data_IF_622060717612
#
_entry.id   IF_622060717612
#
_cell.length_a   1.000
_cell.length_b   1.000
_cell.length_c   1.000
_cell.angle_alpha   90.00
_cell.angle_beta   90.00
_cell.angle_gamma   90.00
#
_symmetry.space_group_name_H-M   'P 1'
#
loop_
_entity.id
_entity.type
_entity.pdbx_description
1 polymer ?
#
# COMPACT_ATOMS: atom_id res chain seq x y z
N UNK A 1 7.77 -5.94 -50.81
CA UNK A 1 8.21 -6.05 -49.14
C UNK A 1 6.97 -6.54 -48.47
N UNK A 2 6.78 -7.45 -48.23
CA UNK A 2 5.65 -8.31 -47.32
C UNK A 2 5.85 -8.20 -45.68
N UNK A 3 5.53 -7.14 -45.50
CA UNK A 3 5.59 -7.06 -43.68
C UNK A 3 5.46 -8.56 -42.85
N UNK A 4 6.23 -8.99 -41.95
CA UNK A 4 6.41 -10.49 -41.73
C UNK A 4 5.55 -9.60 -40.43
N UNK A 5 3.74 -10.58 -40.28
CA UNK A 5 3.30 -10.31 -38.83
C UNK A 5 3.92 -10.57 -37.61
N UNK A 6 4.18 -10.13 -36.91
CA UNK A 6 4.91 -10.03 -36.11
C UNK A 6 4.01 -11.47 -35.25
N UNK A 7 4.49 -12.47 -34.64
CA UNK A 7 3.29 -13.36 -34.00
C UNK A 7 2.85 -12.42 -32.92
N UNK A 8 1.55 -12.39 -32.47
CA UNK A 8 1.02 -11.97 -31.13
C UNK A 8 2.09 -12.37 -29.88
N UNK A 9 2.54 -11.73 -29.33
CA UNK A 9 3.20 -12.32 -28.14
C UNK A 9 1.91 -13.50 -28.03
N UNK A 10 3.10 -14.57 -27.28
CA UNK A 10 2.47 -15.89 -26.09
C UNK A 10 2.20 -15.47 -25.00
N UNK A 11 1.08 -16.04 -23.90
CA UNK A 11 1.57 -15.79 -22.57
C UNK A 11 2.60 -16.63 -22.34
N UNK A 12 3.80 -16.20 -21.23
CA UNK A 12 5.11 -17.24 -21.34
C UNK A 12 4.04 -18.52 -20.31
N UNK A 13 4.04 -19.32 -21.01
CA UNK A 13 3.17 -20.66 -20.62
C UNK A 13 3.89 -21.24 -19.20
N UNK A 14 5.59 -21.00 -19.41
CA UNK A 14 5.90 -21.87 -18.00
C UNK A 14 5.91 -21.14 -16.64
N UNK A 15 5.75 -20.09 -16.52
CA UNK A 15 5.84 -19.05 -15.73
C UNK A 15 4.36 -18.96 -15.00
N UNK A 16 3.66 -18.74 -16.02
CA UNK A 16 2.50 -19.55 -15.57
C UNK A 16 1.52 -20.55 -14.95
N UNK A 17 2.26 -21.70 -15.64
CA UNK A 17 2.69 -22.87 -15.08
C UNK A 17 2.41 -22.85 -13.45
N UNK A 18 3.75 -22.42 -13.15
CA UNK A 18 4.37 -22.54 -12.02
C UNK A 18 3.32 -21.10 -11.24
N UNK A 19 3.00 -20.01 -11.56
CA UNK A 19 2.03 -19.34 -11.05
C UNK A 19 0.95 -19.38 -10.71
N UNK A 20 -0.02 -20.68 -11.30
CA UNK A 20 -0.95 -21.13 -11.35
C UNK A 20 -1.41 -22.18 -10.11
N UNK A 21 0.05 -23.00 -9.74
CA UNK A 21 0.18 -23.45 -8.05
C UNK A 21 -0.37 -22.35 -6.54
N UNK A 22 -0.01 -21.26 -7.02
CA UNK A 22 -0.05 -20.60 -5.99
C UNK A 22 -1.12 -19.20 -6.25
N UNK A 23 -1.36 -18.54 -7.23
CA UNK A 23 -2.40 -17.92 -7.86
C UNK A 23 -3.28 -18.27 -8.90
N UNK A 24 -4.23 -19.54 -9.08
CA UNK A 24 -4.68 -19.91 -10.08
C UNK A 24 -5.74 -18.93 -11.30
N UNK A 25 -6.49 -17.36 -10.15
CA UNK A 25 -7.42 -16.43 -10.09
C UNK A 25 -6.24 -15.55 -11.32
N UNK A 26 -5.36 -15.12 -10.97
CA UNK A 26 -4.18 -14.69 -11.79
C UNK A 26 -4.02 -14.88 -13.21
N UNK A 27 -3.62 -16.09 -13.17
CA UNK A 27 -3.21 -17.00 -14.00
C UNK A 27 -4.09 -16.70 -15.36
N UNK A 28 -5.62 -17.23 -14.93
CA UNK A 28 -6.66 -17.18 -15.95
C UNK A 28 -7.02 -15.89 -16.11
N UNK A 29 -6.89 -14.76 -15.45
CA UNK A 29 -6.79 -13.17 -16.15
C UNK A 29 -5.82 -12.73 -16.46
N UNK A 30 -4.80 -13.14 -16.79
CA UNK A 30 -3.50 -12.89 -17.29
C UNK A 30 -3.82 -13.63 -19.03
N UNK A 31 -4.16 -14.74 -18.83
CA UNK A 31 -4.42 -15.50 -20.41
C UNK A 31 -5.72 -14.99 -21.26
N UNK A 32 -6.73 -14.89 -20.34
CA UNK A 32 -7.77 -14.20 -20.94
C UNK A 32 -7.63 -12.47 -21.30
N UNK A 33 -6.93 -11.69 -20.88
CA UNK A 33 -6.42 -10.79 -21.05
C UNK A 33 -5.50 -10.34 -22.16
N UNK A 34 -4.56 -11.16 -22.60
CA UNK A 34 -3.00 -11.30 -22.67
C UNK A 34 -3.15 -10.19 -23.87
N UNK A 35 -3.50 -10.36 -24.98
CA UNK A 35 -3.81 -9.80 -26.13
C UNK A 35 -5.32 -8.27 -25.90
N UNK A 36 -5.42 -7.91 -24.89
CA UNK A 36 -7.12 -6.94 -25.10
C UNK A 36 -5.99 -5.84 -24.65
N UNK A 37 -6.86 -4.70 -25.39
CA UNK A 37 -6.16 -3.40 -24.97
C UNK A 37 -6.01 -2.99 -23.77
N UNK A 38 -5.44 -2.36 -23.48
CA UNK A 38 -5.39 -1.82 -22.09
C UNK A 38 -6.00 -1.27 -21.02
N UNK A 39 -6.84 -0.33 -21.68
CA UNK A 39 -8.14 0.08 -20.97
C UNK A 39 -9.58 -1.27 -20.88
N UNK A 40 -9.54 -2.29 -21.74
CA UNK A 40 -10.00 -3.67 -21.46
C UNK A 40 -9.68 -4.39 -20.24
N UNK A 41 -8.22 -4.16 -20.46
CA UNK A 41 -7.51 -5.17 -19.21
C UNK A 41 -7.81 -4.53 -17.66
N UNK A 42 -7.66 -2.34 -17.66
CA UNK A 42 -7.59 -2.22 -16.57
C UNK A 42 -9.13 -1.97 -15.92
N UNK A 43 -10.28 -1.89 -16.93
CA UNK A 43 -11.44 -2.03 -16.90
C UNK A 43 -11.93 -3.56 -15.95
N UNK A 44 -11.29 -4.64 -16.24
CA UNK A 44 -11.19 -5.73 -15.79
C UNK A 44 -10.87 -6.14 -14.58
N UNK A 45 -9.40 -5.45 -14.21
CA UNK A 45 -9.26 -5.36 -12.86
C UNK A 45 -9.71 -4.35 -12.21
N UNK A 46 -10.37 -3.48 -12.46
CA UNK A 46 -11.57 -2.61 -11.89
C UNK A 46 -12.55 -3.64 -11.53
N UNK A 47 -12.44 -4.47 -11.84
CA UNK A 47 -14.36 -5.52 -11.55
C UNK A 47 -15.01 -5.07 -10.35
N UNK A 48 -16.39 -5.83 -10.08
CA UNK A 48 -16.94 -5.80 -8.55
C UNK A 48 -16.61 -6.61 -7.86
N UNK A 49 -15.97 -6.92 -6.84
CA UNK A 49 -16.27 -8.18 -5.87
C UNK A 49 -17.36 -8.56 -5.01
N UNK A 50 -17.56 -9.62 -4.95
CA UNK A 50 -18.75 -10.06 -3.51
C UNK A 50 -18.63 -9.54 -2.76
N UNK A 51 -19.44 -8.66 -2.31
CA UNK A 51 -19.99 -8.25 -1.08
C UNK A 51 -19.45 -9.51 0.23
N UNK A 52 -18.87 -8.70 1.28
CA UNK A 52 -18.55 -9.68 2.72
C UNK A 52 -20.23 -10.06 2.94
N UNK A 53 -19.79 -11.36 3.06
CA UNK A 53 -21.26 -11.89 3.82
C UNK A 53 -21.27 -12.45 5.58
N UNK A 54 -19.46 -12.93 5.96
CA UNK A 54 -19.75 -12.89 7.20
C UNK A 54 -19.53 -11.80 8.06
N UNK A 55 -19.70 -11.73 8.91
CA UNK A 55 -19.38 -11.02 10.20
C UNK A 55 -18.17 -9.93 10.36
N UNK A 56 -17.14 -10.64 10.60
CA UNK A 56 -15.93 -10.21 10.54
C UNK A 56 -15.47 -10.03 9.40
N UNK A 57 -16.14 -10.41 8.13
CA UNK A 57 -15.69 -9.21 7.09
C UNK A 57 -16.52 -8.18 6.90
N UNK A 58 -17.71 -7.75 7.04
CA UNK A 58 -19.01 -6.62 7.04
C UNK A 58 -18.45 -5.85 7.96
N UNK A 59 -18.04 -6.40 9.05
CA UNK A 59 -17.21 -5.31 10.25
C UNK A 59 -15.59 -4.92 10.28
N UNK A 60 -14.50 -5.51 9.05
CA UNK A 60 -13.90 -5.27 8.71
C UNK A 60 -13.86 -4.06 7.30
N UNK A 61 -14.99 -3.86 6.48
CA UNK A 61 -15.30 -3.51 5.70
C UNK A 61 -16.03 -2.04 6.55
N UNK A 62 -16.41 -2.26 7.05
CA UNK A 62 -17.18 -1.16 7.95
C UNK A 62 -16.21 -0.09 8.45
N UNK A 63 -15.12 -0.42 9.28
CA UNK A 63 -13.89 -0.22 9.66
C UNK A 63 -13.09 0.81 8.67
N UNK A 64 -12.42 -0.11 7.65
CA UNK A 64 -11.73 0.42 6.40
C UNK A 64 -12.90 1.64 5.76
N UNK A 65 -14.27 1.71 5.61
CA UNK A 65 -14.57 2.79 5.31
C UNK A 65 -14.93 4.07 5.86
N UNK A 66 -15.28 3.97 7.59
CA UNK A 66 -14.83 4.53 8.82
C UNK A 66 -13.60 5.36 8.46
N UNK A 67 -12.58 4.89 8.15
CA UNK A 67 -10.98 5.14 8.42
C UNK A 67 -10.79 6.02 6.98
N UNK A 68 -11.44 5.93 5.97
CA UNK A 68 -11.39 6.19 4.61
C UNK A 68 -12.09 7.44 4.51
N UNK A 69 -12.88 7.36 5.56
CA UNK A 69 -14.05 8.52 5.18
C UNK A 69 -13.02 9.77 6.01
N UNK A 70 -12.66 9.43 7.55
CA UNK A 70 -11.94 10.41 8.07
C UNK A 70 -10.78 10.89 7.17
N UNK A 71 -10.20 10.19 6.63
CA UNK A 71 -9.14 10.86 5.85
C UNK A 71 -10.13 11.61 4.54
N UNK A 72 -10.72 11.18 4.43
CA UNK A 72 -11.44 11.94 3.09
C UNK A 72 -11.75 13.73 3.80
N UNK A 73 -12.66 13.49 4.44
CA UNK A 73 -13.10 14.53 5.43
C UNK A 73 -11.98 15.81 5.61
N UNK A 74 -10.39 15.44 5.70
CA UNK A 74 -9.35 16.54 5.62
C UNK A 74 -9.33 17.17 4.04
N UNK A 75 -9.46 16.05 2.97
CA UNK A 75 -8.69 16.59 1.95
C UNK A 75 -10.14 16.84 0.61
N UNK A 76 -11.56 16.52 0.90
CA UNK A 76 -12.64 16.62 0.25
C UNK A 76 -13.86 17.62 0.88
N UNK A 77 -14.61 17.73 -0.17
CA UNK A 77 -15.81 18.30 0.16
C UNK A 77 -17.10 16.95 0.59
N UNK A 78 -18.19 17.35 1.62
CA UNK A 78 -18.53 16.05 2.31
C UNK A 78 -19.93 15.61 0.80
N UNK A 79 -20.10 15.94 -0.21
CA UNK A 79 -20.42 15.77 -1.10
C UNK A 79 -20.02 14.99 -1.81
N UNK A 80 -18.95 15.34 -1.99
CA UNK A 80 -17.65 14.20 -2.97
C UNK A 80 -17.52 12.94 -1.82
N UNK A 81 -17.03 12.95 -0.85
CA UNK A 81 -17.21 12.16 -0.01
C UNK A 81 -18.31 10.81 0.16
N UNK A 82 -19.23 11.33 0.37
CA UNK A 82 -20.19 10.38 0.01
C UNK A 82 -20.82 9.78 -0.95
N UNK A 83 -20.29 10.30 -2.44
CA UNK A 83 -20.21 9.70 -3.45
C UNK A 83 -19.12 8.74 -3.71
N UNK A 84 -18.16 9.37 -3.72
CA UNK A 84 -16.52 8.29 -3.07
C UNK A 84 -16.78 7.26 -2.12
N UNK A 85 -17.54 7.25 -1.25
CA UNK A 85 -17.53 5.89 -0.36
C UNK A 85 -18.64 5.00 -0.80
N UNK A 86 -19.99 5.07 -1.52
CA UNK A 86 -20.98 4.53 -2.46
C UNK A 86 -20.37 3.71 -3.31
N UNK A 87 -19.18 4.49 -4.14
CA UNK A 87 -18.96 3.82 -5.25
C UNK A 87 -17.77 2.99 -4.63
N UNK A 88 -17.12 2.90 -3.55
CA UNK A 88 -16.20 2.08 -2.63
C UNK A 88 -17.00 1.08 -2.70
N UNK A 89 -18.39 0.86 -2.19
CA UNK A 89 -18.72 -0.36 -1.59
C UNK A 89 -19.44 -1.26 -2.66
N UNK A 90 -19.54 -0.78 -3.82
CA UNK A 90 -19.50 -0.97 -5.24
C UNK A 90 -18.83 -1.99 -6.03
N UNK A 91 -17.61 -1.36 -6.01
CA UNK A 91 -16.06 -1.31 -6.63
C UNK A 91 -14.95 -1.31 -5.65
N UNK A 92 -14.37 -2.09 -4.42
CA UNK A 92 -13.65 -1.83 -3.53
C UNK A 92 -12.16 -1.98 -4.17
N UNK A 93 -11.75 -1.46 -4.86
CA UNK A 93 -10.30 -1.40 -5.43
C UNK A 93 -9.38 -0.61 -4.56
N UNK A 94 -8.17 -0.79 -4.48
CA UNK A 94 -7.04 -0.57 -4.03
C UNK A 94 -5.82 -0.84 -4.83
N UNK A 95 -5.41 0.48 -5.65
CA UNK A 95 -3.81 0.50 -6.10
C UNK A 95 -3.02 -0.24 -5.24
N UNK A 96 -2.22 -0.89 -5.22
CA UNK A 96 -0.99 -1.01 -4.00
C UNK A 96 0.32 -0.92 -5.16
N UNK A 97 1.22 -1.31 -4.33
CA UNK A 97 2.17 -1.09 -5.08
C UNK A 97 3.03 -0.04 -5.52
N UNK A 98 2.16 0.98 -5.21
CA UNK A 98 2.95 2.66 -5.22
C UNK A 98 4.14 2.65 -4.40
N UNK A 99 5.14 3.04 -4.28
CA UNK A 99 5.93 3.62 -3.62
C UNK A 99 5.91 4.80 -3.59
N UNK A 100 5.94 5.50 -2.40
CA UNK A 100 5.69 6.99 -1.99
C UNK A 100 7.38 7.33 -2.83
N UNK A 101 6.91 7.88 -4.09
CA UNK A 101 7.67 8.73 -4.95
C UNK A 101 7.11 9.68 -5.70
N UNK A 102 7.71 10.37 -6.05
CA UNK A 102 6.93 11.16 -7.40
C UNK A 102 6.81 11.48 -8.06
N UNK A 103 5.48 11.64 -8.86
CA UNK A 103 5.02 10.82 -10.38
C UNK A 103 5.82 10.87 -11.41
N UNK A 104 6.94 11.84 -11.39
CA UNK A 104 7.81 11.59 -12.21
C UNK A 104 8.92 9.79 -11.91
N UNK A 105 9.07 9.45 -11.54
CA UNK A 105 9.39 8.11 -11.50
C UNK A 105 8.20 7.26 -12.42
N UNK A 106 8.80 6.52 -13.60
CA UNK A 106 8.37 5.87 -14.60
C UNK A 106 7.74 4.95 -13.65
N UNK A 107 7.94 3.99 -12.77
CA UNK A 107 7.50 2.77 -12.84
C UNK A 107 6.29 2.87 -11.72
N UNK A 108 6.39 3.97 -10.85
CA UNK A 108 5.15 4.65 -10.16
C UNK A 108 4.09 5.34 -10.92
N UNK A 109 4.41 6.18 -11.82
CA UNK A 109 3.64 6.79 -13.04
C UNK A 109 2.70 5.58 -13.52
N UNK A 110 3.77 4.79 -14.11
CA UNK A 110 2.64 3.54 -14.90
C UNK A 110 1.83 3.08 -14.40
N UNK A 111 2.12 2.53 -12.80
CA UNK A 111 1.06 2.14 -11.85
C UNK A 111 -0.15 2.74 -11.41
N UNK A 112 0.37 4.16 -11.42
CA UNK A 112 -0.76 5.21 -10.99
C UNK A 112 -1.62 5.39 -12.26
N UNK A 113 -1.33 5.43 -13.77
CA UNK A 113 -1.72 5.60 -14.94
C UNK A 113 -2.86 4.48 -15.60
N UNK A 114 -2.54 3.45 -14.85
CA UNK A 114 -3.39 1.80 -14.71
C UNK A 114 -4.43 2.17 -13.78
N UNK A 115 -4.59 2.06 -12.47
CA UNK A 115 -5.51 2.58 -11.70
C UNK A 115 -6.14 4.20 -12.23
N UNK A 116 -5.77 4.66 -12.76
CA UNK A 116 -6.82 6.07 -13.30
C UNK A 116 -7.03 5.48 -14.22
N UNK A 117 -6.64 5.01 -15.56
CA UNK A 117 -7.59 3.81 -16.49
C UNK A 117 -8.44 3.20 -16.27
N UNK A 118 -8.47 2.12 -14.95
CA UNK A 118 -9.38 1.50 -14.71
C UNK A 118 -10.52 1.68 -13.93
N UNK A 119 -10.23 3.06 -13.43
CA UNK A 119 -11.48 4.12 -12.63
C UNK A 119 -12.16 4.57 -13.64
N UNK A 120 -11.46 5.18 -14.63
CA UNK A 120 -11.94 6.15 -15.49
C UNK A 120 -13.31 5.16 -16.06
N UNK A 121 -12.99 4.06 -16.66
CA UNK A 121 -13.38 3.29 -17.86
C UNK A 121 -14.49 2.31 -17.13
N UNK A 122 -14.37 2.26 -15.61
CA UNK A 122 -15.14 1.42 -14.48
C UNK A 122 -16.65 3.37 -14.00
N UNK A 123 -15.89 4.12 -14.80
CA UNK A 123 -16.95 5.68 -14.46
C UNK A 123 -16.84 5.66 -12.80
N UNK A 124 -15.99 5.46 -11.99
CA UNK A 124 -15.44 6.04 -10.69
C UNK A 124 -15.55 7.69 -10.79
N UNK A 125 -15.27 8.38 -9.81
CA UNK A 125 -15.56 9.28 -9.83
C UNK A 125 -13.80 9.83 -8.87
N UNK A 126 -13.56 8.92 -8.05
CA UNK A 126 -12.57 8.59 -7.39
C UNK A 126 -11.56 6.94 -7.26
N UNK A 127 -10.41 7.12 -7.34
CA UNK A 127 -9.33 5.79 -7.12
C UNK A 127 -9.03 5.81 -6.06
N UNK A 128 -8.62 4.94 -5.24
CA UNK A 128 -7.81 4.39 -4.19
C UNK A 128 -6.37 4.19 -4.44
N UNK A 129 -4.94 5.02 -4.27
CA UNK A 129 -4.08 4.30 -4.06
C UNK A 129 -2.87 4.47 -2.87
N UNK A 130 -2.73 3.16 -2.77
CA UNK A 130 -1.67 3.15 -1.16
C UNK A 130 -0.57 2.99 -1.89
N UNK A 131 0.30 4.35 -1.31
CA UNK A 131 1.48 4.43 -1.19
C UNK A 131 2.73 3.87 0.16
N UNK A 132 3.61 2.80 -0.27
CA UNK A 132 4.10 2.51 0.58
C UNK A 132 5.39 3.77 1.34
N UNK A 133 5.30 3.76 2.37
CA UNK A 133 5.82 4.78 3.11
C UNK A 133 7.24 4.35 4.21
N UNK A 134 7.52 3.19 4.41
CA UNK A 134 8.22 2.73 5.58
C UNK A 134 9.61 2.76 4.46
N UNK A 135 9.98 2.79 3.71
CA UNK A 135 11.42 2.73 2.85
C UNK A 135 12.20 3.83 3.52
N UNK A 136 13.35 3.95 3.19
CA UNK A 136 14.20 4.74 2.78
C UNK A 136 14.05 6.25 2.49
N UNK A 137 14.74 7.19 2.94
CA UNK A 137 14.27 8.37 1.69
C UNK A 137 15.58 8.29 0.91
N UNK A 138 16.68 7.32 0.36
CA UNK A 138 17.45 6.77 0.21
C UNK A 138 17.67 5.46 0.22
N UNK A 139 16.45 4.89 -0.81
CA UNK A 139 16.94 2.90 -0.81
C UNK A 139 18.70 2.69 -1.27
N UNK A 140 18.96 3.12 -2.34
CA UNK A 140 20.24 2.95 -2.49
C UNK A 140 21.19 3.89 -3.54
N UNK A 141 21.83 4.01 -3.80
CA UNK A 141 22.69 5.48 -4.21
C UNK A 141 22.16 5.90 -5.02
N UNK A 142 21.64 7.31 -4.59
CA UNK A 142 20.90 8.54 -5.49
C UNK A 142 19.54 7.70 -6.11
N UNK A 143 18.82 7.07 -5.15
CA UNK A 143 17.53 6.38 -5.48
C UNK A 143 16.55 6.55 -4.14
N UNK A 144 15.47 6.75 -4.66
CA UNK A 144 14.18 6.59 -3.60
C UNK A 144 13.57 8.11 -3.56
N UNK A 145 12.70 8.26 -2.21
CA UNK A 145 11.72 8.82 -2.38
C UNK A 145 12.65 10.65 -2.15
N UNK A 146 13.87 10.35 -1.28
CA UNK A 146 13.96 11.77 -1.15
C UNK A 146 15.15 12.52 -2.92
N UNK A 147 15.16 11.61 -3.48
CA UNK A 147 15.43 11.93 -4.66
C UNK A 147 15.01 11.76 -5.89
N UNK A 148 14.88 12.85 -6.64
CA UNK A 148 14.09 13.31 -8.26
C UNK A 148 15.00 13.06 -9.34
N UNK A 149 14.50 12.35 -10.07
CA UNK A 149 14.96 12.16 -11.65
C UNK A 149 14.59 12.92 -12.43
N UNK A 150 15.19 13.37 -12.95
CA UNK A 150 15.54 14.44 -13.98
C UNK A 150 16.07 14.50 -15.26
N UNK A 151 16.11 12.79 -15.50
CA UNK A 151 16.49 12.37 -17.13
C UNK A 151 18.05 11.65 -16.89
N UNK A 152 18.95 13.25 -16.81
CA UNK A 152 20.38 12.62 -17.08
C UNK A 152 21.04 13.02 -15.84
N UNK A 153 20.50 13.19 -14.86
CA UNK A 153 20.50 13.59 -13.64
C UNK A 153 19.80 12.89 -12.18
N UNK A 154 20.37 12.72 -10.44
CA UNK A 154 19.40 12.63 -9.60
C UNK A 154 19.48 13.53 -8.79
N UNK A 155 18.91 14.80 -8.45
CA UNK A 155 19.08 15.77 -7.53
C UNK A 155 18.24 15.85 -6.43
N UNK A 156 18.57 15.97 -5.32
CA UNK A 156 18.19 15.95 -3.82
C UNK A 156 16.81 16.65 -3.84
N UNK A 157 15.41 16.21 -3.88
CA UNK A 157 14.23 16.83 -3.55
C UNK A 157 14.55 17.61 -2.20
N UNK A 158 14.55 17.24 -1.35
CA UNK A 158 15.12 17.52 0.36
C UNK A 158 15.81 18.64 0.74
N UNK A 159 16.94 19.13 0.00
CA UNK A 159 18.06 19.12 0.12
C UNK A 159 19.08 19.02 1.41
N UNK A 160 18.58 17.47 2.02
CA UNK A 160 19.27 16.80 3.40
C UNK A 160 20.50 16.40 2.52
N UNK A 161 21.52 16.82 3.90
CA UNK A 161 22.11 15.40 3.65
C UNK A 161 22.35 13.87 3.63
N UNK A 162 22.98 13.48 2.77
CA UNK A 162 23.07 12.13 2.26
C UNK A 162 22.60 10.83 3.64
N UNK A 163 23.79 11.05 4.42
CA UNK A 163 23.38 10.69 5.76
C UNK A 163 22.25 10.80 6.58
N UNK A 164 21.02 11.81 6.02
CA UNK A 164 19.81 11.78 6.85
C UNK A 164 19.12 11.31 5.35
N UNK A 165 19.36 10.89 4.39
CA UNK A 165 18.20 10.47 3.48
C UNK A 165 18.36 9.10 3.98
N UNK A 166 19.82 8.34 3.64
CA UNK A 166 19.66 6.75 4.67
C UNK A 166 19.18 6.79 5.61
N UNK A 167 19.22 7.62 6.71
CA UNK A 167 18.68 6.65 7.99
C UNK A 167 17.13 7.26 7.93
N UNK A 168 16.64 7.94 7.59
CA UNK A 168 15.25 8.20 7.76
C UNK A 168 14.19 7.56 6.96
N UNK A 169 13.15 7.26 7.06
CA UNK A 169 12.04 6.41 6.52
C UNK A 169 10.83 7.55 6.32
N UNK A 170 10.62 7.41 5.13
CA UNK A 170 9.72 8.70 4.17
C UNK A 170 8.30 8.91 5.42
N UNK A 171 7.64 8.31 6.06
CA UNK A 171 6.23 8.01 6.58
C UNK A 171 6.56 9.10 8.53
N UNK A 172 7.99 9.60 8.36
CA UNK A 172 8.64 9.79 9.34
C UNK A 172 9.52 10.67 9.51
N UNK A 173 10.11 11.04 8.48
CA UNK A 173 11.00 12.15 7.98
C UNK A 173 10.64 13.50 7.69
N UNK A 174 10.88 14.23 8.95
CA UNK A 174 10.11 15.42 9.08
C UNK A 174 10.75 15.96 10.22
N UNK A 175 10.09 17.79 10.42
CA UNK A 175 9.48 18.12 9.71
C UNK A 175 10.83 18.84 8.02
N UNK A 176 10.05 18.55 7.12
CA UNK A 176 10.94 18.72 5.59
C UNK A 176 10.52 19.92 5.03
N UNK A 177 11.25 20.49 3.87
CA UNK A 177 10.48 21.72 2.62
C UNK A 177 11.10 21.19 2.07
N UNK A 178 10.94 21.69 0.63
CA UNK A 178 11.28 21.06 -0.94
C UNK A 178 12.66 21.74 -1.35
N UNK A 179 14.06 21.69 -1.77
CA UNK A 179 14.81 22.05 -1.98
C UNK A 179 14.45 22.85 -3.63
N UNK A 180 14.14 24.28 -3.73
CA UNK A 180 13.83 25.05 -4.92
C UNK A 180 15.32 24.41 -6.27
N UNK A 181 15.90 24.29 -5.81
CA UNK A 181 17.12 23.92 -7.32
C UNK A 181 16.78 22.87 -7.80
N UNK A 182 16.62 21.85 -6.68
CA UNK A 182 16.06 20.44 -7.71
C UNK A 182 14.65 20.76 -8.58
N UNK A 183 13.59 21.77 -7.77
CA UNK A 183 12.36 22.09 -8.60
C UNK A 183 12.46 22.64 -9.56
N UNK A 184 13.38 23.28 -9.71
CA UNK A 184 14.15 24.16 -11.29
C UNK A 184 14.69 23.59 -11.73
N UNK A 185 15.46 22.43 -11.70
CA UNK A 185 16.56 21.46 -12.26
C UNK A 185 15.23 20.86 -13.15
N UNK A 186 13.87 20.90 -12.96
CA UNK A 186 13.09 19.92 -13.66
C UNK A 186 12.33 21.16 -14.61
N UNK A 187 12.85 21.11 -16.07
CA UNK A 187 12.86 21.98 -16.84
C UNK A 187 14.41 22.31 -18.12
N UNK A 188 15.10 22.21 -17.59
CA UNK A 188 16.49 22.17 -18.21
C UNK A 188 16.73 21.62 -19.78
N UNK A 189 16.31 20.50 -19.91
CA UNK A 189 16.52 19.10 -21.26
C UNK A 189 15.30 18.34 -20.81
N UNK A 190 14.57 18.47 -20.43
CA UNK A 190 13.21 17.42 -20.48
C UNK A 190 11.83 17.65 -20.95
N UNK A 191 10.96 17.18 -21.46
CA UNK A 191 9.47 16.89 -21.45
C UNK A 191 8.69 17.56 -19.84
N UNK A 192 9.50 17.47 -18.75
CA UNK A 192 8.98 17.90 -17.49
C UNK A 192 8.89 19.20 -17.45
N UNK A 193 9.33 20.55 -18.00
CA UNK A 193 9.18 21.71 -18.27
C UNK A 193 7.96 22.27 -17.78
N UNK A 194 6.92 20.98 -18.60
CA UNK A 194 5.74 21.63 -18.10
C UNK A 194 4.83 21.44 -16.39
N UNK A 195 5.51 20.39 -16.24
CA UNK A 195 5.38 20.55 -14.31
C UNK A 195 6.01 21.75 -13.32
N UNK A 196 7.12 21.98 -13.72
CA UNK A 196 8.17 22.95 -13.12
C UNK A 196 7.26 24.01 -12.34
N UNK A 197 6.10 24.65 -12.99
CA UNK A 197 4.81 25.52 -12.39
C UNK A 197 3.91 25.11 -11.07
N UNK A 198 3.77 23.54 -11.53
CA UNK A 198 3.10 23.12 -10.29
C UNK A 198 3.92 22.66 -9.35
N UNK A 199 5.25 22.48 -9.49
CA UNK A 199 6.06 21.75 -8.78
C UNK A 199 6.24 22.91 -7.34
N UNK A 200 7.00 23.97 -8.01
CA UNK A 200 7.31 25.47 -7.67
C UNK A 200 6.28 25.96 -6.61
N UNK A 201 5.25 25.83 -6.92
CA UNK A 201 3.83 26.15 -5.81
C UNK A 201 3.95 25.83 -5.07
N UNK A 202 4.73 24.81 -4.30
CA UNK A 202 5.13 23.73 -2.98
C UNK A 202 6.27 24.41 -2.58
N UNK A 203 6.97 25.09 -3.08
CA UNK A 203 8.49 25.22 -2.99
C UNK A 203 8.75 25.80 -1.57
N UNK A 204 7.42 26.75 -1.18
CA UNK A 204 7.84 27.70 0.36
C UNK A 204 7.04 26.80 1.57
N UNK A 205 6.47 25.71 1.16
CA UNK A 205 5.23 24.48 1.78
C UNK A 205 6.62 24.16 2.67
N UNK A 206 6.35 24.01 4.68
CA UNK A 206 7.12 22.73 4.93
C UNK A 206 5.96 21.78 5.75
N UNK A 207 6.38 20.81 5.25
CA UNK A 207 5.32 19.73 5.19
C UNK A 207 5.85 18.84 6.86
N UNK A 208 4.94 18.46 7.00
CA UNK A 208 5.03 17.18 8.18
C UNK A 208 6.14 16.20 8.75
N UNK A 209 5.72 15.51 7.53
CA UNK A 209 6.69 14.44 7.12
C UNK A 209 7.01 14.70 5.15
N UNK A 210 7.98 13.63 4.86
CA UNK A 210 8.23 13.61 3.51
C UNK A 210 7.20 12.78 2.67
N UNK A 211 6.49 11.74 3.34
CA UNK A 211 5.50 11.68 3.28
C UNK A 211 4.38 12.06 2.66
N UNK A 212 4.14 13.53 3.40
CA UNK A 212 3.00 14.23 3.21
C UNK A 212 3.28 15.60 2.02
N UNK A 213 4.76 15.40 2.20
CA UNK A 213 5.27 16.20 0.74
C UNK A 213 4.92 15.18 -0.25
N UNK A 214 5.21 14.74 -0.75
CA UNK A 214 5.15 13.54 -1.60
C UNK A 214 3.54 13.33 -2.31
N UNK A 215 2.88 12.86 -0.90
CA UNK A 215 1.45 13.07 -1.61
C UNK A 215 0.87 14.24 -1.84
N UNK A 216 1.31 15.38 -1.40
CA UNK A 216 0.80 16.85 -2.09
C UNK A 216 1.17 17.01 -3.39
N UNK A 217 2.46 17.07 -3.61
CA UNK A 217 3.54 17.10 -4.98
C UNK A 217 2.45 16.30 -6.02
N UNK A 218 2.19 14.83 -5.48
CA UNK A 218 1.32 13.79 -6.25
C UNK A 218 0.11 14.33 -7.02
N UNK A 219 -0.78 14.98 -5.71
CA UNK A 219 -2.10 15.54 -6.10
C UNK A 219 -2.11 16.79 -7.00
N UNK A 220 -0.95 17.67 -6.57
CA UNK A 220 -0.67 18.50 -7.49
C UNK A 220 -0.58 18.40 -8.86
N UNK A 221 0.08 17.53 -9.03
CA UNK A 221 0.79 16.81 -10.42
C UNK A 221 -0.18 15.89 -11.19
N UNK A 222 -1.43 15.61 -10.62
CA UNK A 222 -2.43 14.76 -11.00
C UNK A 222 -3.77 15.60 -11.44
N UNK A 223 -3.84 16.59 -10.47
CA UNK A 223 -4.50 17.55 -10.96
C UNK A 223 -4.44 18.55 -12.00
N UNK A 224 -3.02 18.49 -12.46
CA UNK A 224 -2.96 19.14 -13.53
C UNK A 224 -2.85 18.17 -14.97
N UNK A 225 -2.59 17.14 -15.19
CA UNK A 225 -2.26 15.94 -16.32
C UNK A 225 -3.72 15.76 -16.48
N UNK A 226 -4.24 15.64 -15.64
CA UNK A 226 -6.21 15.03 -15.74
C UNK A 226 -6.88 16.48 -15.52
N UNK A 227 -6.75 17.18 -16.74
CA UNK A 227 -7.62 18.43 -16.89
C UNK A 227 -9.28 17.66 -17.22
N UNK A 228 -9.71 16.79 -17.32
CA UNK A 228 -11.04 16.05 -17.53
C UNK A 228 -11.70 16.05 -16.12
N UNK A 229 -10.65 15.50 -15.05
CA UNK A 229 -11.15 15.83 -13.96
C UNK A 229 -12.34 14.37 -13.61
N UNK A 230 -12.09 13.17 -13.85
CA UNK A 230 -13.08 12.37 -14.27
C UNK A 230 -12.78 10.98 -13.36
N UNK A 231 -11.90 11.28 -12.31
CA UNK A 231 -11.09 10.57 -11.49
C UNK A 231 -10.19 11.08 -10.37
N UNK A 232 -10.44 11.23 -9.47
CA UNK A 232 -9.40 11.69 -8.50
C UNK A 232 -8.80 10.64 -7.72
N UNK A 233 -7.77 10.51 -7.33
CA UNK A 233 -6.84 10.20 -6.80
C UNK A 233 -7.00 10.47 -5.16
N UNK A 234 -7.29 9.54 -4.69
CA UNK A 234 -6.97 9.08 -2.99
C UNK A 234 -6.34 8.62 -2.58
N UNK A 235 -4.80 9.36 -2.19
CA UNK A 235 -3.66 8.46 -1.55
C UNK A 235 -3.42 8.20 0.20
N UNK A 236 -3.91 6.86 0.10
CA UNK A 236 -3.70 6.31 1.42
C UNK A 236 -2.12 5.61 1.61
N UNK A 237 -1.76 5.27 3.05
CA UNK A 237 -0.35 4.71 3.06
C UNK A 237 -0.47 4.42 4.36
N UNK A 238 0.60 3.64 4.83
CA UNK A 238 1.17 2.52 6.15
C UNK A 238 0.30 2.88 7.27
N UNK A 239 -0.18 4.82 7.50
CA UNK A 239 -0.58 5.47 8.62
C UNK A 239 -2.32 4.99 8.48
N UNK A 240 -2.49 4.91 7.29
CA UNK A 240 -4.35 4.78 7.43
C UNK A 240 -4.32 3.37 7.59
N UNK A 241 -3.37 2.11 7.41
CA UNK A 241 -3.47 0.79 7.40
C UNK A 241 -3.38 0.97 9.45
N UNK A 242 -2.52 1.31 9.85
CA UNK A 242 -2.30 1.86 10.90
C UNK A 242 -3.75 2.45 11.97
N UNK A 243 -4.21 2.81 11.36
CA UNK A 243 -5.48 3.76 11.99
C UNK A 243 -6.34 2.66 12.10
N UNK A 244 -6.46 1.68 10.61
CA UNK A 244 -7.55 0.60 10.36
C UNK A 244 -7.52 -0.46 11.65
N UNK A 245 -5.97 -0.31 12.09
CA UNK A 245 -5.74 -1.76 13.04
C UNK A 245 -5.82 -1.29 14.16
N UNK A 246 -5.71 0.05 14.66
CA UNK A 246 -6.21 0.72 15.98
C UNK A 246 -7.44 0.04 16.08
N UNK A 247 -8.40 0.63 14.96
CA UNK A 247 -9.94 0.51 14.97
C UNK A 247 -10.32 -1.06 15.47
N UNK A 248 -9.55 -1.69 14.36
CA UNK A 248 -9.91 -3.36 14.84
C UNK A 248 -9.23 -4.05 16.73
N UNK A 249 -8.57 -3.34 17.07
CA UNK A 249 -7.84 -3.37 18.12
C UNK A 249 -9.25 -2.91 19.18
N UNK A 250 -9.99 -2.17 19.62
CA UNK A 250 -10.89 -1.04 20.21
C UNK A 250 -11.86 -2.26 20.63
N UNK A 251 -12.51 -3.31 19.53
CA UNK A 251 -13.71 -4.53 20.06
C UNK A 251 -12.41 -5.58 20.36
N UNK A 252 -12.47 -5.85 21.33
CA UNK A 252 -12.83 -7.63 21.79
C UNK A 252 -13.02 -8.51 20.75
N UNK A 253 -14.36 -7.97 20.05
CA UNK A 253 -14.69 -9.37 19.54
C UNK A 253 -14.20 -9.05 17.99
N UNK A 254 -13.83 -8.22 17.44
CA UNK A 254 -13.06 -8.29 16.21
C UNK A 254 -12.37 -9.45 15.81
N UNK A 255 -12.28 -10.07 14.72
CA UNK A 255 -11.63 -11.18 14.11
C UNK A 255 -9.98 -10.97 14.53
N UNK A 256 -9.41 -9.67 13.96
CA UNK A 256 -8.01 -9.56 14.28
C UNK A 256 -7.47 -9.24 15.17
N UNK A 257 -8.59 -8.63 16.06
CA UNK A 257 -7.84 -8.35 17.29
C UNK A 257 -8.18 -9.49 18.43
N UNK A 258 -8.65 -10.44 17.97
CA UNK A 258 -8.49 -12.33 18.59
C UNK A 258 -7.55 -12.96 18.17
N UNK A 259 -7.47 -12.85 16.88
CA UNK A 259 -6.00 -13.43 16.20
C UNK A 259 -4.76 -13.17 17.05
N UNK A 260 -4.70 -11.64 16.89
CA UNK A 260 -3.25 -11.51 18.00
C UNK A 260 -3.51 -11.54 19.50
N UNK A 261 -4.45 -11.33 20.38
CA UNK A 261 -4.58 -11.63 21.50
C UNK A 261 -4.85 -12.65 22.13
N UNK A 262 -5.16 -13.15 21.77
CA UNK A 262 -5.83 -14.67 22.08
C UNK A 262 -4.59 -16.22 22.22
N UNK A 263 -3.86 -16.87 23.13
CA UNK A 263 -3.00 -17.00 22.91
C UNK A 263 -3.10 -18.55 22.26
N UNK A 264 -4.09 -19.40 21.73
CA UNK A 264 -4.43 -20.34 21.01
C UNK A 264 -4.79 -20.02 19.62
N UNK A 265 -5.49 -18.67 19.34
CA UNK A 265 -5.50 -18.45 17.87
C UNK A 265 -4.19 -17.71 17.25
N UNK A 266 -3.14 -17.05 17.94
CA UNK A 266 -1.74 -16.34 18.34
C UNK A 266 -0.77 -17.21 17.70
N UNK A 267 -0.67 -18.85 18.47
CA UNK A 267 -0.26 -19.82 18.08
C UNK A 267 -0.36 -20.54 16.75
N UNK A 268 -1.72 -20.67 16.12
CA UNK A 268 -2.17 -21.14 14.89
C UNK A 268 -1.79 -20.27 13.54
N UNK A 269 -1.87 -18.84 14.34
CA UNK A 269 -1.17 -17.68 13.17
C UNK A 269 0.07 -17.85 13.00
N UNK A 270 0.92 -18.18 13.94
CA UNK A 270 2.82 -18.38 14.07
C UNK A 270 2.81 -19.13 13.51
N UNK A 271 2.04 -20.72 13.95
CA UNK A 271 2.03 -21.34 13.37
C UNK A 271 2.00 -21.43 11.72
N UNK A 272 1.16 -21.25 11.14
CA UNK A 272 0.87 -20.66 9.99
C UNK A 272 1.99 -19.98 8.93
N UNK A 273 2.17 -19.10 10.10
CA UNK A 273 3.63 -18.45 9.67
C UNK A 273 4.69 -18.65 9.26
N UNK A 274 5.20 -19.36 10.09
CA UNK A 274 6.12 -20.60 9.97
C UNK A 274 6.22 -21.57 8.99
N UNK A 275 5.37 -22.16 8.57
CA UNK A 275 4.59 -23.10 7.13
C UNK A 275 4.89 -23.05 6.22
N UNK A 276 4.54 -21.50 5.85
CA UNK A 276 4.20 -20.90 5.07
C UNK A 276 5.51 -20.46 4.62
N UNK A 277 6.32 -19.56 5.37
CA UNK A 277 7.65 -19.31 5.26
C UNK A 277 8.47 -20.70 5.31
N UNK A 278 8.22 -21.81 5.07
CA UNK A 278 9.48 -22.87 5.18
C UNK A 278 8.95 -23.35 3.89
N UNK A 279 7.67 -23.03 3.02
CA UNK A 279 7.12 -23.61 1.88
C UNK A 279 7.94 -23.08 0.71
N UNK A 280 6.91 -23.83 -0.63
CA UNK A 280 7.94 -23.57 -1.79
C UNK A 280 8.15 -21.94 -2.34
N UNK A 281 6.79 -21.43 -1.52
CA UNK A 281 6.97 -19.73 -1.85
C UNK A 281 7.26 -19.09 -1.07
N UNK A 282 7.79 -19.04 0.47
CA UNK A 282 7.93 -18.75 1.43
C UNK A 282 8.84 -17.76 1.08
N UNK A 283 9.80 -17.39 -0.39
CA UNK A 283 10.70 -16.31 -0.42
C UNK A 283 9.69 -15.07 -0.99
N UNK A 284 8.58 -15.26 -0.92
CA UNK A 284 7.21 -14.16 -1.39
C UNK A 284 7.49 -13.85 -0.15
N UNK A 285 7.03 -13.99 0.97
CA UNK A 285 6.72 -13.43 2.21
C UNK A 285 8.08 -12.95 2.75
N UNK A 286 7.68 -11.40 3.44
CA UNK A 286 8.09 -10.27 3.78
C UNK A 286 8.03 -10.76 5.15
N UNK A 287 9.26 -11.66 5.84
CA UNK A 287 9.00 -11.79 6.76
C UNK A 287 10.08 -11.28 7.60
N UNK A 288 10.02 -10.28 7.69
CA UNK A 288 11.20 -8.92 8.24
C UNK A 288 11.06 -8.74 9.57
N UNK A 289 9.54 -9.22 10.16
CA UNK A 289 8.92 -8.37 11.78
C UNK A 289 7.65 -9.59 12.13
N UNK A 290 7.78 -9.84 13.54
CA UNK A 290 6.79 -10.96 13.71
C UNK A 290 5.17 -9.96 13.07
N UNK A 291 5.21 -8.85 13.65
CA UNK A 291 4.29 -8.31 13.01
C UNK A 291 3.78 -6.87 13.46
N UNK A 292 4.27 -5.86 13.73
CA UNK A 292 4.99 -4.58 13.86
C UNK A 292 6.00 -3.91 13.44
N UNK A 293 6.58 -2.92 12.67
CA UNK A 293 7.16 -2.04 12.83
C UNK A 293 7.46 -1.16 13.47
N UNK A 294 8.45 -0.60 14.57
CA UNK A 294 8.87 0.34 15.21
C UNK A 294 8.95 1.43 14.73
N UNK A 295 8.64 2.61 15.38
CA UNK A 295 9.25 4.16 15.00
C UNK A 295 9.93 4.53 15.59
N UNK A 296 11.16 5.01 15.41
CA UNK A 296 12.40 5.45 16.55
C UNK A 296 13.29 6.59 15.99
N UNK A 297 13.42 7.71 15.93
CA UNK A 297 14.41 8.47 15.60
C UNK A 297 14.29 8.76 13.75
N UNK A 298 13.15 9.06 13.90
CA UNK A 298 12.57 9.07 12.21
C UNK A 298 13.12 7.56 11.04
N UNK A 299 13.16 6.58 11.96
CA UNK A 299 13.16 5.40 11.42
C UNK A 299 12.48 4.50 11.51
N UNK A 300 11.79 2.89 10.40
CA UNK A 300 11.16 2.42 10.67
C UNK A 300 12.26 1.16 10.99
N UNK A 301 11.85 0.06 12.82
CA UNK A 301 12.81 -0.64 12.92
C UNK A 301 12.53 -1.86 12.90
N UNK A 302 12.95 -2.95 12.85
CA UNK A 302 12.22 -4.25 12.93
C UNK A 302 11.82 -4.52 14.60
N UNK A 303 10.98 -4.93 14.99
CA UNK A 303 10.47 -5.49 15.83
C UNK A 303 10.26 -7.28 16.23
N UNK A 304 10.38 -7.74 17.22
CA UNK A 304 10.52 -8.92 17.34
C UNK A 304 9.40 -9.19 19.00
N UNK A 305 8.70 -10.25 18.95
CA UNK A 305 8.03 -10.46 19.87
C UNK A 305 8.67 -11.64 21.19
N UNK A 306 9.12 -10.71 22.57
CA UNK A 306 9.52 -11.42 22.68
C UNK A 306 8.57 -11.51 24.36
N UNK A 307 8.69 -12.50 25.08
CA UNK A 307 8.26 -12.18 26.79
C UNK A 307 6.88 -10.98 26.62
N UNK A 308 6.32 -11.24 25.37
CA UNK A 308 4.78 -11.14 25.60
C UNK A 308 5.55 -9.10 25.32
N UNK A 309 6.37 -8.56 24.79
CA UNK A 309 6.68 -7.28 24.54
C UNK A 309 7.03 -7.45 23.00
N UNK A 310 6.79 -6.46 21.97
CA UNK A 310 7.32 -6.17 20.81
C UNK A 310 8.36 -5.27 21.10
N UNK A 311 9.90 -5.99 20.92
CA UNK A 311 11.13 -5.13 21.26
C UNK A 311 12.10 -4.95 19.95
N UNK A 312 12.85 -3.78 20.34
CA UNK A 312 14.26 -3.93 19.06
C UNK A 312 15.38 -4.76 19.34
N UNK A 313 15.44 -6.30 18.49
CA UNK A 313 15.79 -7.14 18.77
C UNK A 313 17.84 -6.93 19.50
N UNK A 314 18.11 -5.98 18.52
CA UNK A 314 19.72 -5.45 18.44
C UNK A 314 20.06 -4.26 18.95
N UNK A 315 19.10 -4.03 20.10
CA UNK A 315 19.06 -2.99 20.64
C UNK A 315 18.17 -2.79 22.14
N UNK A 316 19.28 -2.80 23.25
CA UNK A 316 19.03 -3.28 24.87
C UNK A 316 17.71 -1.76 25.36
N UNK A 317 18.21 -1.08 24.42
CA UNK A 317 17.72 0.16 25.04
C UNK A 317 16.51 0.55 24.13
N UNK A 318 15.70 0.13 22.70
CA UNK A 318 15.38 0.44 22.29
C UNK A 318 13.79 0.31 22.61
N UNK A 319 13.15 0.49 21.62
CA UNK A 319 11.69 0.33 21.56
C UNK A 319 11.33 -1.03 22.36
N UNK A 320 10.07 -0.87 23.36
CA UNK A 320 9.74 -2.01 24.39
C UNK A 320 8.12 -1.91 24.54
N UNK A 321 7.26 -2.25 23.78
CA UNK A 321 5.89 -1.97 23.96
C UNK A 321 4.79 -3.13 24.15
N UNK A 322 4.26 -3.41 25.18
CA UNK A 322 3.32 -4.54 25.85
C UNK A 322 2.88 -5.25 24.61
N UNK A 323 2.37 -6.37 24.33
CA UNK A 323 1.55 -7.19 23.19
C UNK A 323 0.17 -7.11 23.15
N UNK A 324 -0.44 -6.22 24.09
CA UNK A 324 -2.09 -5.87 24.35
C UNK A 324 -2.74 -4.84 24.05
N UNK A 325 -4.05 -5.51 23.81
CA UNK A 325 -4.46 -4.23 22.81
C UNK A 325 -4.41 -2.74 23.06
N UNK A 326 -5.02 -2.42 24.50
CA UNK A 326 -4.61 -0.82 25.03
C UNK A 326 -3.12 -0.55 24.78
N UNK A 327 -2.28 -0.83 24.44
CA UNK A 327 -0.83 -0.52 24.35
C UNK A 327 -0.37 -0.57 23.11
N UNK A 328 -1.08 -2.18 21.97
CA UNK A 328 -1.01 -1.40 20.34
C UNK A 328 -1.45 -0.87 19.83
N UNK A 329 -2.98 -0.74 20.74
CA UNK A 329 -3.98 0.39 19.94
C UNK A 329 -3.21 1.80 19.91
N UNK A 330 -2.76 1.87 21.27
CA UNK A 330 -2.42 3.74 21.49
C UNK A 330 -0.96 3.84 21.07
N UNK A 331 -0.22 2.73 20.77
CA UNK A 331 1.06 2.73 19.88
C UNK A 331 0.78 3.13 18.42
N UNK A 332 0.06 2.23 17.93
CA UNK A 332 -0.37 2.71 16.81
C UNK A 332 -0.69 4.09 15.68
N UNK A 333 -1.87 4.85 16.88
CA UNK A 333 -2.60 6.05 16.93
C UNK A 333 -0.98 7.21 17.00
N UNK A 334 -0.53 6.93 18.42
CA UNK A 334 0.51 7.75 18.20
C UNK A 334 2.08 7.61 17.18
N UNK A 335 2.02 7.13 16.15
CA UNK A 335 2.19 7.08 15.02
C UNK A 335 3.56 5.80 15.58
N UNK A 336 4.09 5.62 16.80
CA UNK A 336 5.16 4.41 17.46
C UNK A 336 4.88 3.23 16.63
N UNK A 337 3.76 2.51 16.14
CA UNK A 337 3.94 1.40 15.49
C UNK A 337 3.34 1.69 14.20
N UNK A 338 3.79 0.87 13.42
CA UNK A 338 3.04 0.36 12.05
C UNK A 338 2.83 -1.50 11.87
N UNK A 339 1.63 -1.06 11.03
CA UNK A 339 1.33 -2.74 10.81
C UNK A 339 2.48 -3.27 9.78
N UNK A 340 3.10 -4.21 10.03
CA UNK A 340 3.98 -5.39 9.04
C UNK A 340 2.96 -5.36 7.90
N UNK A 341 3.84 -5.62 6.68
CA UNK A 341 2.82 -5.91 5.45
C UNK A 341 1.45 -7.51 5.18
N UNK A 342 1.84 -8.17 5.58
CA UNK A 342 0.83 -9.07 6.42
C UNK A 342 -0.29 -8.35 6.49
N UNK A 343 -0.57 -7.79 8.42
CA UNK A 343 -1.43 -7.01 9.01
C UNK A 343 -1.99 -5.84 8.35
N UNK A 344 -1.41 -5.38 7.31
CA UNK A 344 -1.72 -3.97 6.23
C UNK A 344 -2.50 -4.91 5.38
N UNK A 345 -2.53 -5.66 5.01
CA UNK A 345 -3.05 -6.34 3.69
C UNK A 345 -4.25 -6.89 4.59
N UNK A 346 -4.38 -7.41 5.85
CA UNK A 346 -5.80 -7.97 6.28
C UNK A 346 -6.19 -7.19 6.44
N UNK A 347 -6.01 -5.89 7.07
CA UNK A 347 -6.99 -4.60 7.32
C UNK A 347 -7.55 -3.74 5.97
N UNK A 348 -6.47 -3.74 5.03
CA UNK A 348 -6.92 -3.02 4.12
C UNK A 348 -7.88 -3.79 2.83
N UNK A 349 -7.08 -5.25 2.47
CA UNK A 349 -7.90 -6.40 1.48
C UNK A 349 -8.58 -7.20 1.27
N UNK A 350 -8.09 -8.04 2.27
CA UNK A 350 -8.49 -9.25 2.84
C UNK A 350 -9.66 -9.57 3.99
N UNK A 351 -9.48 -9.04 4.63
CA UNK A 351 -10.82 -9.33 5.59
C UNK A 351 -11.76 -8.49 5.35
N UNK A 352 -11.63 -7.18 4.42
CA UNK A 352 -12.61 -6.25 4.11
C UNK A 352 -13.58 -6.57 2.67
N UNK A 353 -12.71 -7.67 2.05
CA UNK A 353 -12.92 -8.23 0.97
C UNK A 353 -12.76 -6.88 -0.29
N UNK A 354 -11.69 -6.34 0.14
CA UNK A 354 -11.05 -5.07 -1.44
C UNK A 354 -10.28 -6.00 -2.09
N UNK A 355 -10.30 -5.60 -3.17
CA UNK A 355 -9.53 -6.27 -4.71
C UNK A 355 -8.30 -4.89 -4.13
N UNK A 356 -7.02 -6.06 -3.84
CA UNK A 356 -5.41 -4.46 -4.39
C UNK A 356 -5.05 -5.12 -5.75
N UNK A 357 -5.02 -4.77 -6.52
CA UNK A 357 -3.99 -4.60 -7.29
C UNK A 357 -2.88 -3.68 -7.67
N UNK A 358 -2.03 -4.68 -8.22
CA UNK A 358 -0.41 -3.95 -8.00
C UNK A 358 0.72 -5.07 -8.61
N UNK A 359 1.78 -4.68 -7.81
CA UNK A 359 3.07 -5.20 -8.53
C UNK A 359 3.24 -6.72 -8.73
N UNK A 360 4.41 -7.00 -9.33
CA UNK A 360 4.92 -8.54 -9.42
C UNK A 360 4.85 -9.12 -8.39
N UNK A 361 5.18 -9.33 -7.29
CA UNK A 361 5.47 -9.72 -6.14
C UNK A 361 4.39 -9.83 -5.00
N UNK A 362 3.37 -8.63 -5.48
CA UNK A 362 2.00 -9.16 -4.93
C UNK A 362 0.85 -10.07 -4.99
N UNK A 363 1.58 -10.58 -6.81
CA UNK A 363 0.97 -11.58 -6.78
C UNK A 363 1.13 -13.21 -5.78
N UNK A 364 2.05 -13.54 -5.52
CA UNK A 364 3.07 -14.30 -4.47
C UNK A 364 2.58 -14.05 -3.39
N UNK A 365 3.08 -12.78 -2.58
CA UNK A 365 2.53 -13.01 -1.38
C UNK A 365 0.94 -12.61 -0.66
N UNK A 366 -0.23 -11.92 -1.58
CA UNK A 366 -1.04 -11.77 -1.06
C UNK A 366 -1.27 -13.52 -1.22
N UNK A 367 -1.61 -14.18 -2.52
CA UNK A 367 -1.82 -15.70 -2.13
C UNK A 367 -1.74 -16.17 -0.73
N UNK A 368 -0.30 -15.92 -0.15
CA UNK A 368 0.11 -16.56 0.87
C UNK A 368 -0.68 -15.97 1.86
N UNK A 369 -0.85 -14.40 2.16
CA UNK A 369 -1.63 -13.85 3.28
C UNK A 369 -3.03 -14.58 3.63
N UNK A 370 -3.97 -14.45 2.25
CA UNK A 370 -4.82 -15.48 2.65
C UNK A 370 -4.63 -17.03 2.50
N UNK A 371 -4.15 -18.05 2.70
CA UNK A 371 -3.68 -19.09 2.89
C UNK A 371 -3.58 -19.26 4.56
N UNK A 372 -2.47 -18.11 4.87
CA UNK A 372 -2.05 -17.62 6.62
C UNK A 372 -3.24 -17.53 6.92
N UNK A 373 -4.05 -16.96 6.80
CA UNK A 373 -5.38 -15.97 7.74
C UNK A 373 -6.23 -17.53 7.20
N UNK A 374 -6.82 -18.14 6.04
CA UNK A 374 -7.63 -19.50 6.46
C UNK A 374 -6.82 -20.17 7.62
N UNK A 375 -5.76 -20.92 7.67
CA UNK A 375 -5.21 -21.92 8.14
C UNK A 375 -4.73 -21.55 9.86
N UNK A 376 -5.23 -20.31 10.25
CA UNK A 376 -5.09 -19.15 11.38
C UNK A 376 -6.85 -19.36 11.88
N UNK A 377 -7.98 -19.50 11.28
CA UNK A 377 -9.10 -19.32 11.39
C UNK A 377 -10.05 -20.62 12.32
N UNK A 378 -10.71 -20.73 12.91
CA UNK A 378 -11.40 -21.61 13.72
C UNK A 378 -12.52 -22.47 12.97
N UNK A 379 -12.27 -23.17 12.34
CA UNK A 379 -13.88 -24.05 11.11
C UNK A 379 -14.98 -24.52 12.56
N UNK A 380 -14.92 -24.55 13.31
CA UNK A 380 -15.56 -24.87 14.36
C UNK A 380 -16.64 -23.64 14.76
N UNK A 381 -16.33 -22.81 14.48
CA UNK A 381 -16.90 -21.27 14.80
C UNK A 381 -17.89 -20.38 13.12
N UNK A 382 -18.79 -20.40 13.27
CA UNK A 382 -19.45 -20.45 11.26
C UNK A 382 -18.83 -18.72 11.17
N UNK A 383 -19.01 -17.65 11.46
CA UNK A 383 -18.17 -16.74 11.36
C UNK A 383 -16.85 -16.64 10.65
N UNK A 384 -16.51 -17.71 10.61
CA UNK A 384 -15.17 -17.85 10.66
C UNK A 384 -15.22 -18.98 9.22
N UNK A 385 -15.78 -19.48 9.70
CA UNK A 385 -16.09 -20.80 7.84
C UNK A 385 -16.85 -19.58 7.22
N UNK A 386 -17.37 -18.84 6.91
CA UNK A 386 -17.69 -18.20 5.84
C UNK A 386 -16.88 -17.04 5.42
N UNK A 387 -15.80 -16.83 6.11
CA UNK A 387 -14.33 -16.01 5.77
C UNK A 387 -13.61 -17.41 4.10
N UNK A 388 -13.67 -18.72 4.62
CA UNK A 388 -13.05 -19.36 4.19
C UNK A 388 -13.46 -19.55 2.27
#
# INVERSE_FOLDING_TARGET
>A
MTAVFDPTPTPPVEILAVLSLLCPEVVRDIEQNWNAPVSDYARHLWRPVARPVSGPAIAARSILRDVLRQRLDVIMRPEEIAKILEEFEHRPVIQSGLHCLLLMDRITFDALLLAWLGAVESGLSAFVGFMGTTMTMETIGREGPGWLDVGDDKVNLFGLGRHKLCRRSVCVAGPVSLNKRALEAVGDETDGSRWRGTLLSSQDKVFGTAADALTALNEDLVANWDRSGMAAPVFIDDRLAASAMARHLEYDGSLLSRLLTQPARRQRLDHALQEAASGPFGRFLPNATDYFWGIREQRVRKLALDNGHLIEPDRPHGLSIPFERPHLRQALLDGVLLPNLFLMFLVLAILPRVRAVGGLRQIGYVALFHSILLAALDENVPEERDLA
#
